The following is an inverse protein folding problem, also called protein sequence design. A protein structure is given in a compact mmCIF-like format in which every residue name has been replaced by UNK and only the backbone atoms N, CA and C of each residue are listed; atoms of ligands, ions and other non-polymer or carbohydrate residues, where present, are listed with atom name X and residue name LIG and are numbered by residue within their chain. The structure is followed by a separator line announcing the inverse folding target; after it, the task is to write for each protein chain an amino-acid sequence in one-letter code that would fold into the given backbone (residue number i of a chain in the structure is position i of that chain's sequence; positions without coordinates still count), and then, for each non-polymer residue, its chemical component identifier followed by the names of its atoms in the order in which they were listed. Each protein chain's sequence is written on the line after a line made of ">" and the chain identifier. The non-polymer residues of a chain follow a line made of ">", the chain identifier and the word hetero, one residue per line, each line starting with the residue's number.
data_IF_225152237215
#
_entry.id   IF_225152237215
#
_cell.length_a   1.000
_cell.length_b   1.000
_cell.length_c   1.000
_cell.angle_alpha   90.00
_cell.angle_beta   90.00
_cell.angle_gamma   90.00
#
_symmetry.space_group_name_H-M   'P 1'
#
loop_
_entity.id
_entity.type
_entity.pdbx_description
1 polymer ?
#
# COMPACT_ATOMS: atom_id res chain seq x y z
N UNK A 1 -11.15 13.99 17.21
CA UNK A 1 -11.50 14.17 15.70
C UNK A 1 -10.78 12.92 14.78
N UNK A 2 -9.84 12.82 15.00
CA UNK A 2 -9.20 11.75 13.95
C UNK A 2 -10.11 10.11 13.91
N UNK A 3 -10.09 9.92 15.15
CA UNK A 3 -10.52 8.32 15.42
C UNK A 3 -11.82 8.49 14.67
N UNK A 4 -13.01 9.46 14.71
CA UNK A 4 -14.58 9.90 14.28
C UNK A 4 -14.09 10.03 12.72
N UNK A 5 -13.29 10.67 12.06
CA UNK A 5 -12.97 10.23 10.18
C UNK A 5 -12.76 9.23 9.78
N UNK A 6 -11.91 8.13 11.44
CA UNK A 6 -11.24 6.77 10.71
C UNK A 6 -12.28 5.90 10.94
N UNK A 7 -13.77 6.26 11.72
CA UNK A 7 -14.90 5.30 11.78
C UNK A 7 -15.98 5.40 11.20
N UNK A 8 -15.78 6.73 10.25
CA UNK A 8 -16.55 7.06 8.92
C UNK A 8 -16.00 6.27 7.49
N UNK A 9 -14.59 6.39 7.62
CA UNK A 9 -13.85 6.15 6.31
C UNK A 9 -14.46 4.49 6.79
N UNK A 10 -14.51 3.47 7.76
CA UNK A 10 -14.06 2.64 7.90
C UNK A 10 -15.74 1.79 7.72
N UNK A 11 -17.00 2.72 7.91
CA UNK A 11 -18.38 2.28 7.25
C UNK A 11 -18.41 2.86 5.65
N UNK A 12 -17.73 4.20 5.45
CA UNK A 12 -18.05 4.81 4.07
C UNK A 12 -17.22 3.17 3.27
N UNK A 13 -16.09 2.79 3.14
CA UNK A 13 -15.79 1.56 2.73
C UNK A 13 -16.74 0.05 2.81
N UNK A 14 -16.95 0.14 4.36
CA UNK A 14 -17.64 -1.23 4.23
C UNK A 14 -18.97 -0.61 2.78
N UNK A 15 -20.01 0.15 3.21
CA UNK A 15 -20.98 0.31 2.37
C UNK A 15 -20.58 -0.24 0.92
N UNK A 16 -19.74 0.64 0.33
CA UNK A 16 -19.13 0.74 -0.92
C UNK A 16 -18.56 -0.39 -1.55
N UNK A 17 -17.78 -1.32 -0.55
CA UNK A 17 -17.23 -3.07 -1.23
C UNK A 17 -18.88 -3.54 -1.02
N UNK A 18 -19.87 -3.35 -0.02
CA UNK A 18 -21.10 -4.19 -0.30
C UNK A 18 -21.87 -3.70 -0.90
N UNK A 19 -21.88 -2.90 -1.73
CA UNK A 19 -23.28 -1.97 -2.55
C UNK A 19 -22.26 -2.30 -4.03
N UNK A 20 -20.99 -2.77 -4.29
CA UNK A 20 -20.49 -2.96 -5.45
C UNK A 20 -20.60 -4.23 -5.33
N UNK A 21 -20.58 -5.19 -4.51
CA UNK A 21 -20.43 -7.25 -4.47
C UNK A 21 -19.11 -6.93 -4.47
N UNK A 22 -18.02 -6.17 -4.38
CA UNK A 22 -16.99 -6.58 -4.55
C UNK A 22 -16.05 -7.72 -3.10
N UNK A 23 -15.40 -8.69 -4.06
CA UNK A 23 -14.42 -9.53 -3.71
C UNK A 23 -13.51 -9.45 -2.46
N UNK A 24 -13.83 -9.64 -1.05
CA UNK A 24 -13.23 -9.43 -0.42
C UNK A 24 -12.69 -10.62 0.52
N UNK A 25 -10.97 -11.12 0.85
CA UNK A 25 -11.29 -12.39 1.41
C UNK A 25 -11.09 -12.01 2.85
N UNK A 26 -12.32 -12.42 3.66
CA UNK A 26 -12.77 -12.89 4.89
C UNK A 26 -11.52 -13.25 5.89
N UNK A 27 -10.14 -13.57 5.31
CA UNK A 27 -9.18 -13.72 6.01
C UNK A 27 -8.14 -12.77 6.33
N UNK A 28 -8.73 -11.92 5.03
CA UNK A 28 -7.81 -10.96 5.64
C UNK A 28 -8.17 -9.51 6.69
N UNK A 29 -9.40 -9.64 7.61
CA UNK A 29 -9.75 -8.81 8.45
C UNK A 29 -11.18 -9.11 9.11
N UNK A 30 -11.56 -10.17 8.32
CA UNK A 30 -12.73 -10.63 8.56
C UNK A 30 -14.12 -10.33 7.57
N UNK A 31 -15.76 -10.47 7.86
CA UNK A 31 -16.37 -10.12 7.16
C UNK A 31 -16.85 -8.79 7.16
N UNK A 32 -17.27 -8.22 8.18
CA UNK A 32 -17.25 -6.79 8.31
C UNK A 32 -16.11 -5.53 8.86
N UNK A 33 -15.08 -6.33 9.01
CA UNK A 33 -14.03 -5.33 9.51
C UNK A 33 -12.84 -4.86 8.14
N UNK A 34 -12.22 -3.94 8.53
CA UNK A 34 -11.51 -3.49 7.44
C UNK A 34 -9.75 -2.36 8.19
N UNK A 35 -8.99 -2.12 7.44
CA UNK A 35 -8.11 -1.64 7.74
C UNK A 35 -8.60 -0.40 8.68
N UNK A 36 -9.66 0.50 8.28
CA UNK A 36 -9.69 1.63 9.17
C UNK A 36 -10.24 1.45 10.39
N UNK A 37 -11.09 0.31 10.67
CA UNK A 37 -12.09 0.12 11.52
C UNK A 37 -10.58 -0.91 12.66
N UNK A 38 -9.85 -1.19 12.46
CA UNK A 38 -8.38 -1.40 12.90
C UNK A 38 -7.57 -0.33 13.88
N UNK A 39 -7.64 0.62 12.68
CA UNK A 39 -6.49 1.91 13.12
C UNK A 39 -7.49 2.66 14.14
N UNK A 40 -8.64 2.48 14.16
CA UNK A 40 -9.78 3.44 15.14
C UNK A 40 -9.93 3.01 16.26
N UNK A 41 -9.60 1.33 16.54
CA UNK A 41 -9.84 0.61 17.60
C UNK A 41 -8.29 0.66 18.19
N UNK A 42 -7.28 0.37 17.38
CA UNK A 42 -6.05 0.76 17.62
C UNK A 42 -5.88 2.00 18.90
N UNK A 43 -6.10 3.22 17.93
CA UNK A 43 -6.17 4.36 18.86
C UNK A 43 -7.24 4.79 19.60
N UNK A 44 -8.11 3.98 19.69
CA UNK A 44 -9.08 3.96 21.01
C UNK A 44 -8.11 3.42 22.22
N UNK A 45 -7.61 2.16 22.08
CA UNK A 45 -6.99 1.31 22.67
C UNK A 45 -5.93 1.81 23.48
N UNK A 46 -5.07 2.82 22.69
CA UNK A 46 -4.05 3.44 22.76
C UNK A 46 -4.37 4.52 23.85
N UNK A 47 -4.99 4.98 23.39
CA UNK A 47 -6.01 6.17 24.27
C UNK A 47 -6.51 5.88 25.91
N UNK A 48 -6.69 4.83 25.89
CA UNK A 48 -6.82 3.77 26.96
C UNK A 48 -5.78 3.57 27.74
N UNK A 49 -4.72 2.84 27.30
CA UNK A 49 -3.80 2.27 27.78
C UNK A 49 -2.40 3.08 27.96
N UNK A 50 -2.28 4.28 27.71
CA UNK A 50 -1.69 5.80 28.08
C UNK A 50 -2.39 6.00 29.52
N UNK A 51 -3.47 6.21 29.50
CA UNK A 51 -3.99 6.63 30.94
C UNK A 51 -4.15 5.56 31.92
N UNK A 52 -3.33 3.75 32.00
CA UNK A 52 -3.67 2.88 32.53
C UNK A 52 -2.26 2.82 33.05
N UNK A 53 -1.16 3.56 32.05
CA UNK A 53 0.01 3.32 32.48
C UNK A 53 0.67 2.03 31.93
N UNK A 54 -0.11 0.86 31.73
CA UNK A 54 0.15 -0.31 31.18
C UNK A 54 1.07 -0.46 30.01
N UNK A 55 2.06 -0.94 30.31
CA UNK A 55 3.21 -1.43 29.08
C UNK A 55 2.27 -2.93 28.28
N UNK A 56 1.58 -2.69 27.14
CA UNK A 56 1.15 -4.12 26.68
C UNK A 56 2.53 -5.25 26.78
N UNK A 57 1.87 -6.62 27.05
CA UNK A 57 2.49 -8.09 26.49
C UNK A 57 2.18 -8.27 25.91
N UNK A 58 2.68 -8.70 24.75
CA UNK A 58 2.35 -9.87 23.34
C UNK A 58 1.83 -11.14 24.06
N UNK A 59 0.39 -10.70 23.45
CA UNK A 59 -0.72 -11.91 23.48
C UNK A 59 0.00 -13.29 22.38
N UNK A 60 0.97 -13.59 23.04
CA UNK A 60 1.15 -15.39 22.59
C UNK A 60 -0.13 -16.16 23.13
N UNK A 61 -0.89 -16.55 22.11
CA UNK A 61 -1.72 -17.02 22.14
C UNK A 61 -2.96 -17.28 21.53
N UNK A 62 -3.37 -16.12 20.74
CA UNK A 62 -4.70 -15.87 19.47
C UNK A 62 -4.33 -16.69 18.41
N UNK A 63 -2.73 -17.05 18.13
CA UNK A 63 -2.74 -17.14 16.68
C UNK A 63 -3.58 -18.56 16.09
N UNK A 64 -3.56 -20.00 16.67
CA UNK A 64 -4.49 -20.72 16.67
C UNK A 64 -5.97 -20.67 16.19
N UNK A 65 -6.81 -19.54 17.05
CA UNK A 65 -7.83 -19.00 17.40
C UNK A 65 -8.32 -17.98 15.99
N UNK A 66 -7.41 -17.45 15.18
CA UNK A 66 -7.41 -16.62 14.08
C UNK A 66 -7.02 -17.40 12.55
N UNK A 67 -5.98 -18.55 13.12
CA UNK A 67 -6.04 -19.33 11.54
C UNK A 67 -6.67 -20.69 11.19
N UNK A 68 -7.78 -20.53 12.26
CA UNK A 68 -9.04 -21.57 12.28
C UNK A 68 -9.63 -21.52 11.06
N UNK A 69 -10.17 -22.05 10.23
CA UNK A 69 -11.37 -22.05 9.53
C UNK A 69 -12.98 -21.63 9.72
N UNK A 70 -13.19 -21.96 11.36
CA UNK A 70 -14.02 -21.79 11.70
C UNK A 70 -14.85 -20.59 12.35
N UNK A 71 -15.94 -20.21 11.40
CA UNK A 71 -16.34 -19.03 11.46
C UNK A 71 -17.59 -19.40 11.90
N UNK A 72 -18.58 -18.68 13.00
CA UNK A 72 -19.99 -18.68 13.15
C UNK A 72 -20.66 -17.18 12.57
N UNK A 73 -21.40 -17.24 11.76
CA UNK A 73 -22.20 -16.19 11.59
C UNK A 73 -22.58 -15.37 12.04
N UNK A 74 -23.28 -15.83 13.39
CA UNK A 74 -24.12 -15.30 14.15
C UNK A 74 -23.51 -14.59 15.48
N UNK A 75 -21.94 -14.43 15.35
CA UNK A 75 -21.17 -13.77 15.95
C UNK A 75 -20.50 -12.67 15.43
N UNK A 76 -20.54 -11.30 15.81
CA UNK A 76 -19.76 -10.30 15.22
C UNK A 76 -18.65 -10.51 15.41
N UNK A 77 -18.21 -11.18 16.57
CA UNK A 77 -16.57 -11.36 16.44
C UNK A 77 -15.83 -12.53 16.17
N UNK A 78 -16.76 -13.52 16.09
CA UNK A 78 -15.94 -15.03 15.31
C UNK A 78 -16.02 -14.35 13.79
N UNK A 79 -17.02 -13.60 13.06
CA UNK A 79 -16.70 -13.21 12.00
C UNK A 79 -15.89 -12.48 11.61
N UNK A 80 -15.28 -11.75 12.72
CA UNK A 80 -13.86 -10.89 12.46
C UNK A 80 -12.83 -10.94 12.71
N UNK A 81 -12.56 -12.02 13.60
CA UNK A 81 -11.78 -12.68 14.50
C UNK A 81 -10.61 -12.12 13.75
N UNK A 82 -10.16 -12.19 12.87
CA UNK A 82 -9.04 -12.04 12.19
C UNK A 82 -8.80 -10.45 12.47
N UNK A 83 -9.19 -9.85 12.03
CA UNK A 83 -9.07 -8.14 12.10
C UNK A 83 -9.02 -7.04 13.98
N UNK A 84 -10.04 -8.63 14.78
CA UNK A 84 -10.30 -8.71 16.37
C UNK A 84 -8.96 -9.24 17.18
N UNK A 85 -8.16 -10.58 16.69
CA UNK A 85 -7.05 -10.88 17.15
C UNK A 85 -6.09 -10.47 16.33
N UNK A 86 -5.69 -9.46 15.52
CA UNK A 86 -4.95 -8.72 15.37
C UNK A 86 -4.38 -7.97 16.11
N UNK A 87 -5.26 -7.17 16.88
CA UNK A 87 -5.45 -5.82 17.60
C UNK A 87 -4.03 -5.29 18.49
N UNK A 88 -3.54 -6.85 19.42
CA UNK A 88 -2.43 -6.80 20.16
C UNK A 88 -1.07 -6.63 19.55
N UNK A 89 -0.97 -7.37 18.20
CA UNK A 89 -0.23 -7.40 17.44
C UNK A 89 0.58 -5.98 16.86
N UNK A 90 -0.91 -5.26 16.53
CA UNK A 90 -0.75 -3.86 16.19
C UNK A 90 -0.31 -3.23 17.01
N UNK A 91 -0.94 -3.38 18.26
CA UNK A 91 -0.34 -2.29 19.38
C UNK A 91 1.14 -2.55 19.93
N UNK A 92 1.51 -3.94 19.82
CA UNK A 92 2.71 -4.01 19.99
C UNK A 92 3.93 -3.56 19.14
N UNK A 93 3.41 -3.33 17.80
CA UNK A 93 4.16 -2.78 16.45
C UNK A 93 3.90 -1.02 16.81
N UNK A 94 2.85 -0.72 16.90
CA UNK A 94 2.32 1.02 17.00
C UNK A 94 3.31 1.13 18.49
N UNK A 95 3.64 0.40 19.54
CA UNK A 95 4.28 1.22 20.99
C UNK A 95 5.94 0.57 20.14
N UNK A 96 6.49 -0.36 20.37
CA UNK A 96 7.84 -0.61 19.38
C UNK A 96 7.81 0.38 18.75
N UNK A 97 7.49 1.22 17.44
CA UNK A 97 7.74 1.87 16.77
C UNK A 97 7.61 3.94 17.73
N UNK A 98 6.67 3.60 18.79
CA UNK A 98 6.65 5.15 19.19
C UNK A 98 7.72 4.94 20.23
N UNK A 99 8.37 3.94 20.74
CA UNK A 99 9.69 3.76 21.39
C UNK A 99 10.68 3.90 20.73
N UNK A 100 10.81 3.97 19.46
CA UNK A 100 12.09 3.82 18.25
C UNK A 100 11.80 5.63 17.88
N UNK A 101 10.43 5.38 18.01
CA UNK A 101 10.42 7.11 17.63
C UNK A 101 10.92 8.42 18.20
N UNK A 102 10.85 7.65 19.89
CA UNK A 102 11.29 8.84 20.87
C UNK A 102 12.67 8.65 20.88
N UNK A 103 13.22 7.34 21.20
CA UNK A 103 14.72 7.41 21.05
C UNK A 103 15.18 7.66 19.69
N UNK A 104 14.82 7.91 18.83
CA UNK A 104 15.46 8.53 17.81
C UNK A 104 15.53 10.20 17.77
N UNK A 105 14.20 10.74 18.12
CA UNK A 105 14.14 11.77 18.30
C UNK A 105 15.03 12.27 19.43
N UNK A 106 15.02 11.98 20.75
CA UNK A 106 16.01 12.26 21.65
C UNK A 106 17.84 12.45 21.41
N UNK A 107 18.01 11.46 20.19
CA UNK A 107 18.82 11.12 19.86
C UNK A 107 19.54 12.41 19.21
N UNK A 108 18.65 12.22 18.10
CA UNK A 108 18.45 13.66 17.17
C UNK A 108 19.03 14.98 17.81
N UNK A 109 18.12 15.19 18.77
CA UNK A 109 18.00 16.44 19.79
C UNK A 109 19.44 16.56 20.21
N UNK A 110 19.80 15.17 21.07
CA UNK A 110 21.24 15.24 21.66
C UNK A 110 22.50 15.55 20.56
N UNK A 111 22.15 15.10 19.54
CA UNK A 111 23.62 14.72 18.24
C UNK A 111 23.67 15.64 17.09
N UNK A 112 22.73 15.84 17.07
CA UNK A 112 22.42 16.96 15.66
C UNK A 112 22.15 18.25 15.58
N UNK A 113 20.89 18.33 15.78
CA UNK A 113 20.58 20.09 15.94
C UNK A 113 18.68 20.15 16.93
N UNK A 114 18.07 20.69 17.81
CA UNK A 114 17.09 20.95 18.15
C UNK A 114 16.09 21.20 17.02
N UNK A 115 14.95 20.72 17.19
CA UNK A 115 14.08 20.76 15.67
C UNK A 115 13.38 21.88 15.50
N UNK A 116 14.03 22.17 14.36
CA UNK A 116 13.27 23.72 13.59
C UNK A 116 12.04 23.15 12.86
N UNK A 117 11.16 23.77 13.08
CA UNK A 117 9.93 23.59 11.50
C UNK A 117 10.62 23.57 10.01
N UNK A 118 11.31 24.33 9.86
CA UNK A 118 12.23 23.72 8.36
C UNK A 118 12.71 22.68 8.18
N UNK A 119 13.43 21.96 9.27
CA UNK A 119 13.82 20.59 9.07
C UNK A 119 12.87 19.06 8.50
N UNK A 120 11.62 19.72 9.17
CA UNK A 120 10.56 18.59 8.89
C UNK A 120 10.65 17.81 7.41
N UNK A 121 10.96 19.06 6.60
CA UNK A 121 10.39 18.80 5.40
C UNK A 121 11.75 18.25 5.00
N UNK A 122 12.96 18.72 5.33
CA UNK A 122 14.61 17.96 5.08
C UNK A 122 14.84 17.05 5.24
N UNK A 123 13.43 16.61 6.23
CA UNK A 123 13.96 14.83 6.79
C UNK A 123 12.77 13.69 6.03
N UNK A 124 11.85 14.43 5.63
CA UNK A 124 10.94 13.47 4.43
C UNK A 124 11.89 13.74 2.75
N UNK A 125 12.29 15.15 2.78
CA UNK A 125 13.09 14.82 1.34
C UNK A 125 14.33 14.20 1.43
N UNK A 126 15.02 14.29 1.97
CA UNK A 126 16.22 13.25 2.65
C UNK A 126 15.83 11.81 2.32
N UNK A 127 14.74 11.46 2.68
CA UNK A 127 14.37 9.90 3.15
C UNK A 127 13.40 9.65 1.66
N UNK A 128 12.90 10.52 1.00
CA UNK A 128 12.78 10.28 -0.78
C UNK A 128 13.47 10.32 -1.23
N UNK A 129 14.60 11.49 -1.73
CA UNK A 129 15.57 11.10 -2.09
C UNK A 129 16.58 9.94 -1.55
N UNK A 130 17.02 9.34 -0.55
CA UNK A 130 17.25 8.02 -0.43
C UNK A 130 16.53 7.14 -0.51
N UNK A 131 15.66 7.09 -0.85
CA UNK A 131 14.39 5.54 -1.37
C UNK A 131 14.85 5.62 -3.07
N UNK A 132 14.96 6.79 -3.66
CA UNK A 132 15.30 6.84 -5.32
C UNK A 132 16.66 6.91 -5.92
N UNK A 133 17.56 7.37 -4.70
CA UNK A 133 18.78 7.13 -4.66
C UNK A 133 19.58 5.72 -5.10
N UNK A 134 18.98 4.84 -3.76
CA UNK A 134 18.74 3.04 -3.76
C UNK A 134 18.48 2.63 -5.15
N UNK A 135 16.85 2.99 -5.43
CA UNK A 135 16.66 2.34 -6.98
C UNK A 135 17.20 2.54 -8.22
N UNK A 136 17.85 4.37 -8.40
CA UNK A 136 19.06 4.33 -8.96
C UNK A 136 20.11 3.91 -9.10
N UNK A 137 21.05 3.41 -7.53
CA UNK A 137 22.47 3.31 -7.29
C UNK A 137 21.90 1.14 -7.82
N UNK A 138 20.91 0.73 -7.33
CA UNK A 138 20.21 -0.60 -7.48
C UNK A 138 20.23 -1.04 -9.17
N UNK A 139 20.02 -0.49 -9.48
CA UNK A 139 20.08 -0.35 -11.32
C UNK A 139 20.94 0.38 -12.07
N UNK A 140 22.10 1.14 -11.38
CA UNK A 140 23.51 1.36 -11.85
C UNK A 140 24.22 0.36 -11.45
N UNK A 141 24.07 -0.32 -10.39
CA UNK A 141 24.84 -1.68 -10.36
C UNK A 141 25.08 -3.09 -11.09
N UNK A 142 23.65 -3.06 -11.15
CA UNK A 142 22.82 -4.16 -12.13
C UNK A 142 23.70 -4.25 -13.70
N UNK A 143 23.17 -2.38 -13.83
CA UNK A 143 23.90 -2.26 -15.39
C UNK A 143 25.27 -2.16 -15.65
N UNK A 144 25.91 -1.60 -14.42
CA UNK A 144 27.33 -1.13 -14.60
C UNK A 144 28.02 -2.10 -14.21
N UNK A 145 27.95 -3.56 -13.97
CA UNK A 145 28.98 -4.51 -14.09
C UNK A 145 28.43 -4.78 -15.57
N UNK A 146 27.97 -4.28 -16.80
CA UNK A 146 28.04 -4.37 -17.80
C UNK A 146 28.89 -3.47 -18.52
N UNK A 147 29.79 -2.67 -17.97
CA UNK A 147 30.41 -1.52 -19.08
C UNK A 147 31.80 -2.08 -19.92
N UNK A 148 30.89 -2.69 -20.29
CA UNK A 148 31.74 -3.42 -22.04
C UNK A 148 31.01 -2.40 -23.30
N UNK A 149 31.24 -1.48 -23.59
CA UNK A 149 31.14 -0.37 -24.88
C UNK A 149 29.93 -0.91 -25.96
N UNK A 150 29.05 -0.98 -25.01
CA UNK A 150 27.30 -0.78 -25.97
C UNK A 150 27.08 0.40 -25.66
N UNK A 151 27.18 0.98 -27.12
CA UNK A 151 26.02 2.40 -27.50
C UNK A 151 24.91 2.12 -27.12
N UNK A 152 24.11 2.94 -25.86
CA UNK A 152 23.29 3.32 -25.80
C UNK A 152 21.77 2.50 -26.36
N UNK A 153 21.41 1.27 -26.34
CA UNK A 153 20.61 0.77 -27.11
C UNK A 153 18.74 1.79 -27.04
N UNK A 154 18.25 1.74 -27.97
CA UNK A 154 17.46 2.50 -28.29
C UNK A 154 16.47 1.95 -27.39
N UNK A 155 15.88 2.85 -26.28
CA UNK A 155 14.73 1.81 -25.96
C UNK A 155 13.65 1.80 -26.39
N UNK A 156 13.16 0.17 -25.95
CA UNK A 156 12.56 0.12 -26.93
C UNK A 156 10.95 0.92 -26.99
N UNK A 157 9.99 0.75 -28.35
CA UNK A 157 9.08 1.77 -28.34
C UNK A 157 8.10 1.88 -27.51
N UNK A 158 7.86 0.47 -26.69
CA UNK A 158 6.81 0.84 -25.70
C UNK A 158 6.77 1.03 -24.66
N UNK A 159 8.29 0.96 -24.20
CA UNK A 159 8.89 1.83 -22.94
C UNK A 159 9.38 2.98 -23.21
N UNK A 160 9.18 3.60 -24.63
CA UNK A 160 9.58 4.84 -24.64
C UNK A 160 7.92 5.37 -24.69
N UNK A 161 6.68 5.39 -25.00
CA UNK A 161 5.79 5.76 -25.07
C UNK A 161 5.00 5.82 -23.56
N UNK A 162 5.64 4.80 -22.80
CA UNK A 162 5.27 4.78 -21.35
C UNK A 162 5.48 5.85 -20.65
N UNK A 163 6.42 6.03 -20.88
CA UNK A 163 7.89 7.23 -20.52
C UNK A 163 7.27 8.11 -20.75
N UNK A 164 6.81 8.80 -21.95
CA UNK A 164 6.49 9.95 -22.71
C UNK A 164 4.81 10.15 -22.03
N UNK A 165 3.92 9.38 -22.17
CA UNK A 165 2.73 9.73 -21.28
C UNK A 165 2.24 8.90 -19.66
N UNK A 166 3.79 8.87 -19.20
CA UNK A 166 3.55 8.61 -17.64
C UNK A 166 2.31 8.91 -17.04
N UNK A 167 1.69 9.98 -16.65
CA UNK A 167 0.28 10.39 -16.36
C UNK A 167 -0.69 9.66 -16.62
N UNK A 168 -0.85 9.61 -17.93
CA UNK A 168 -1.96 9.08 -18.62
C UNK A 168 -2.07 7.80 -18.84
N UNK A 169 -0.92 6.80 -18.78
CA UNK A 169 -0.58 5.48 -18.54
C UNK A 169 -0.86 4.86 -17.24
N UNK A 170 -0.18 5.58 -16.10
CA UNK A 170 -0.81 5.24 -14.83
C UNK A 170 -1.91 5.32 -14.45
N UNK A 171 -2.94 6.48 -15.05
CA UNK A 171 -4.62 6.40 -14.39
C UNK A 171 -5.44 5.86 -15.14
N UNK A 172 -4.82 5.41 -16.53
CA UNK A 172 -5.44 4.44 -17.60
C UNK A 172 -5.33 2.72 -16.77
N UNK A 173 -3.90 2.52 -16.14
CA UNK A 173 -3.38 1.39 -15.75
C UNK A 173 -4.76 0.75 -14.39
N UNK A 174 -4.67 1.66 -13.50
CA UNK A 174 -5.43 2.16 -12.09
C UNK A 174 -7.05 1.78 -12.98
N UNK A 175 -7.42 2.16 -13.65
CA UNK A 175 -8.82 2.30 -14.25
C UNK A 175 -9.11 0.91 -14.25
N UNK A 176 -7.97 0.17 -15.15
CA UNK A 176 -8.39 -0.91 -15.88
C UNK A 176 -8.12 -2.24 -14.80
N UNK A 177 -7.14 -2.14 -13.66
CA UNK A 177 -7.03 -2.58 -12.41
C UNK A 177 -8.39 -3.21 -12.22
N UNK A 178 -8.98 -1.91 -11.61
CA UNK A 178 -10.38 -1.81 -10.79
C UNK A 178 -11.29 -2.56 -12.12
N UNK A 179 -11.38 -2.24 -13.16
CA UNK A 179 -12.26 -2.96 -14.05
C UNK A 179 -11.98 -4.76 -13.85
N UNK A 180 -11.21 -4.81 -13.56
CA UNK A 180 -10.49 -6.52 -14.12
C UNK A 180 -11.19 -6.68 -13.18
N UNK A 181 -10.92 -6.51 -11.28
CA UNK A 181 -11.05 -6.51 -10.07
C UNK A 181 -12.82 -6.98 -10.66
N UNK A 182 -13.42 -6.16 -10.83
CA UNK A 182 -14.87 -6.42 -10.78
C UNK A 182 -15.73 -6.70 -11.92
N UNK A 183 -14.72 -7.18 -13.01
CA UNK A 183 -15.24 -7.88 -14.09
C UNK A 183 -15.01 -9.56 -13.88
N UNK A 184 -13.89 -9.93 -12.83
CA UNK A 184 -13.38 -11.63 -12.61
C UNK A 184 -13.42 -11.47 -11.32
N UNK A 185 -13.34 -12.90 -11.05
CA UNK A 185 -12.93 -13.18 -9.18
C UNK A 185 -11.70 -13.36 -8.97
N UNK A 186 -10.91 -12.69 -9.27
CA UNK A 186 -9.60 -12.51 -9.02
C UNK A 186 -9.29 -13.44 -8.04
N UNK A 187 -10.15 -13.20 -6.89
CA UNK A 187 -9.34 -14.33 -5.47
C UNK A 187 -9.68 -16.05 -5.60
N UNK A 188 -10.57 -16.23 -6.75
CA UNK A 188 -10.26 -17.64 -7.23
C UNK A 188 -9.78 -18.07 -8.36
N UNK A 189 -9.58 -16.98 -8.95
CA UNK A 189 -8.92 -17.07 -10.46
C UNK A 189 -7.63 -18.17 -10.32
N UNK A 190 -7.75 -19.31 -10.73
CA UNK A 190 -6.23 -20.35 -10.39
C UNK A 190 -5.37 -19.54 -12.01
N UNK A 191 -3.73 -19.83 -11.37
CA UNK A 191 -2.63 -19.25 -11.97
C UNK A 191 -2.89 -18.77 -13.41
N UNK A 192 -3.25 -19.84 -14.27
CA UNK A 192 -3.15 -20.01 -15.81
C UNK A 192 -3.85 -19.17 -16.08
N UNK A 193 -5.30 -19.02 -16.00
CA UNK A 193 -5.58 -17.84 -16.51
C UNK A 193 -5.57 -16.26 -15.28
N UNK A 194 -4.90 -16.69 -14.66
CA UNK A 194 -4.68 -15.45 -13.97
C UNK A 194 -2.92 -14.51 -14.76
N UNK A 195 -2.05 -15.46 -15.28
CA UNK A 195 -1.10 -15.02 -16.48
C UNK A 195 -1.79 -14.62 -17.49
N UNK A 196 -2.59 -15.14 -18.15
CA UNK A 196 -3.39 -15.17 -19.35
C UNK A 196 -4.09 -13.37 -19.19
N UNK A 197 -4.73 -13.23 -17.98
CA UNK A 197 -5.53 -11.77 -17.70
C UNK A 197 -4.29 -10.89 -17.75
N UNK A 198 -3.39 -10.75 -17.00
CA UNK A 198 -2.01 -10.07 -16.74
C UNK A 198 -1.42 -10.13 -17.93
N UNK A 199 -1.16 -10.92 -18.80
CA UNK A 199 -0.89 -10.77 -20.45
C UNK A 199 -1.46 -9.76 -21.13
N UNK A 200 -2.93 -10.21 -21.47
CA UNK A 200 -4.03 -9.12 -21.87
C UNK A 200 -4.14 -7.81 -21.28
N UNK A 201 -3.87 -7.42 -19.95
CA UNK A 201 -3.93 -6.42 -19.06
C UNK A 201 -2.59 -5.52 -19.94
N UNK A 202 -1.75 -6.16 -19.92
CA UNK A 202 -0.19 -5.93 -20.12
C UNK A 202 -0.64 -5.23 -21.62
N UNK A 203 -0.62 -5.87 -22.53
CA UNK A 203 -0.75 -5.57 -24.06
C UNK A 203 -1.60 -4.99 -24.24
N UNK A 204 -2.84 -4.24 -23.47
CA UNK A 204 -3.97 -3.69 -23.76
C UNK A 204 -3.14 -2.29 -23.03
N UNK A 205 -2.51 -2.15 -21.77
CA UNK A 205 -1.92 -0.74 -21.46
C UNK A 205 -0.56 -0.03 -22.41
N UNK A 206 0.12 -1.21 -22.87
CA UNK A 206 0.93 -0.47 -23.86
C UNK A 206 0.43 -0.44 -24.86
N UNK A 207 -0.27 -0.86 -26.02
CA UNK A 207 -1.42 -0.67 -27.04
C UNK A 207 -1.63 0.73 -26.70
N UNK A 208 -2.48 0.95 -25.36
CA UNK A 208 -2.61 2.80 -25.24
C UNK A 208 -1.88 3.81 -25.14
N UNK A 209 -0.25 3.34 -24.72
CA UNK A 209 0.60 4.13 -24.88
C UNK A 209 1.20 4.44 -25.87
N UNK A 210 1.23 3.51 -26.66
CA UNK A 210 1.21 3.66 -27.90
C UNK A 210 0.24 4.43 -28.94
N UNK A 211 -0.75 4.59 -28.65
CA UNK A 211 -1.83 4.92 -29.11
C UNK A 211 -1.82 6.61 -28.99
N UNK A 212 -1.70 6.77 -27.52
CA UNK A 212 -1.45 8.00 -27.05
C UNK A 212 -0.47 9.05 -27.83
N UNK A 213 0.98 8.46 -27.92
CA UNK A 213 2.25 8.45 -28.38
C UNK A 213 2.04 8.76 -30.14
N UNK A 214 1.40 8.29 -30.93
CA UNK A 214 0.79 8.86 -32.28
C UNK A 214 -0.21 9.64 -32.44
N UNK A 215 -1.21 9.83 -31.65
CA UNK A 215 -2.34 11.00 -31.62
C UNK A 215 -1.66 12.16 -31.22
N UNK A 216 -0.39 12.54 -30.17
CA UNK A 216 0.00 13.39 -29.78
C UNK A 216 1.63 13.66 -30.39
N UNK A 217 2.18 13.18 -31.35
CA UNK A 217 2.91 13.41 -31.61
C UNK A 217 2.80 13.66 -33.71
N UNK A 218 1.13 14.01 -33.75
CA UNK A 218 0.25 14.60 -34.88
C UNK A 218 0.17 16.43 -34.53
N UNK A 219 0.18 16.48 -33.28
CA UNK A 219 0.05 17.61 -33.11
C UNK A 219 1.32 18.32 -32.98
N UNK A 220 1.54 20.09 -34.01
CA UNK A 220 2.62 20.92 -33.97
C UNK A 220 2.82 20.99 -32.51
N UNK A 221 3.90 20.52 -31.85
CA UNK A 221 4.92 21.05 -30.93
C UNK A 221 4.54 22.79 -30.89
N UNK A 222 3.93 23.35 -29.88
CA UNK A 222 3.80 24.83 -29.69
C UNK A 222 4.90 25.41 -29.68
N UNK A 223 5.91 26.25 -30.19
CA UNK A 223 6.54 27.08 -30.26
C UNK A 223 6.70 27.96 -28.90
#
# INVERSE_FOLDING_TARGET
>A
MQTLVLAALGVLRLVTTSSINYQSHASEYGIHWNFFFTLCTLRGLQWALDRAGICQTASLGLIDYVHSSDRDPASLLSANKEGIGSLPGYAALHLLCACLGDACFLALQRWVQPVSRRACNATYVVWILALNLQVVLGCAAVLGGRRGGRAARPLPAALAACNDQMLAVFLAANLLTGAVNASVDTLETGDWPAHGILVAYMACVLSLAAALTRALSGRPKAA
#
